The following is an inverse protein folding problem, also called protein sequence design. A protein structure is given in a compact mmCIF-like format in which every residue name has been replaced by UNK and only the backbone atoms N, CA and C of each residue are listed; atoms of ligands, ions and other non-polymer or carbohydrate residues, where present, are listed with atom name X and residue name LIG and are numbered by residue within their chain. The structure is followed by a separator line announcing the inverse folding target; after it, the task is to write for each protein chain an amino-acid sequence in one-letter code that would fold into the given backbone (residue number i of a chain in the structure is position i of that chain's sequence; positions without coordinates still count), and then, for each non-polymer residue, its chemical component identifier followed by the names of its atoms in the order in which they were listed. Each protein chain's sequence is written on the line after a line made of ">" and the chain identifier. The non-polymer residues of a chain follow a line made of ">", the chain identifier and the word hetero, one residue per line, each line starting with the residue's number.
data_IF_337866943803
#
_entry.id   IF_337866943803
#
_cell.length_a   1.000
_cell.length_b   1.000
_cell.length_c   1.000
_cell.angle_alpha   90.00
_cell.angle_beta   90.00
_cell.angle_gamma   90.00
#
_symmetry.space_group_name_H-M   'P 1'
#
loop_
_entity.id
_entity.type
_entity.pdbx_description
1 polymer ?
#
# COMPACT_ATOMS: atom_id res chain seq x y z
N UNK A 1 16.18 16.13 -9.35
CA UNK A 1 16.13 14.83 -8.44
C UNK A 1 15.73 13.71 -9.70
N UNK A 2 16.86 12.50 -9.53
CA UNK A 2 16.06 11.46 -11.10
C UNK A 2 15.29 10.74 -11.04
N UNK A 3 14.40 10.55 -11.33
CA UNK A 3 13.22 10.18 -11.16
C UNK A 3 13.55 8.47 -11.48
N UNK A 4 14.33 7.90 -10.82
CA UNK A 4 14.87 6.24 -11.52
C UNK A 4 13.41 5.57 -10.64
N UNK A 5 12.99 4.43 -11.91
CA UNK A 5 12.39 3.26 -11.47
C UNK A 5 12.65 2.41 -10.43
N UNK A 6 14.08 2.94 -9.92
CA UNK A 6 14.17 1.49 -9.05
C UNK A 6 14.09 2.21 -7.66
N UNK A 7 14.33 3.32 -7.18
CA UNK A 7 13.97 4.18 -6.19
C UNK A 7 12.34 4.27 -5.94
N UNK A 8 11.55 3.79 -6.95
CA UNK A 8 10.02 3.87 -6.92
C UNK A 8 9.77 2.02 -6.36
N UNK A 9 10.53 1.06 -7.19
CA UNK A 9 10.80 0.00 -6.58
C UNK A 9 10.93 -0.72 -5.39
N UNK A 10 11.99 0.45 -4.34
CA UNK A 10 12.21 0.63 -3.46
C UNK A 10 11.33 0.91 -1.94
N UNK A 11 10.73 1.95 -2.63
CA UNK A 11 9.26 2.61 -1.96
C UNK A 11 7.96 1.85 -1.98
N UNK A 12 8.22 0.65 -2.94
CA UNK A 12 7.09 -0.17 -2.96
C UNK A 12 7.56 -1.44 -2.37
N UNK A 13 8.94 -2.02 -2.09
CA UNK A 13 9.51 -2.64 -0.92
C UNK A 13 9.20 -2.31 0.28
N UNK A 14 9.32 -1.16 0.84
CA UNK A 14 9.30 -0.78 1.64
C UNK A 14 7.74 -0.61 2.16
N UNK A 15 6.61 -0.27 1.40
CA UNK A 15 4.73 -0.12 1.64
C UNK A 15 4.78 -2.01 1.77
N UNK A 16 5.25 -2.91 1.26
CA UNK A 16 5.01 -4.15 1.60
C UNK A 16 5.60 -4.71 2.71
N UNK A 17 6.63 -4.09 2.64
CA UNK A 17 7.55 -4.64 4.49
C UNK A 17 6.35 -4.09 5.67
N UNK A 18 5.87 -2.68 5.50
CA UNK A 18 5.55 -2.12 6.36
C UNK A 18 3.91 -2.66 6.83
N UNK A 19 3.52 -3.33 5.72
CA UNK A 19 2.05 -4.24 5.66
C UNK A 19 2.47 -5.21 6.35
N UNK A 20 3.18 -5.99 5.75
CA UNK A 20 3.68 -7.76 6.43
C UNK A 20 4.46 -7.47 7.93
N UNK A 21 4.82 -6.32 8.62
CA UNK A 21 5.07 -6.23 10.12
C UNK A 21 4.60 -5.00 10.86
N UNK A 22 3.50 -4.98 10.22
CA UNK A 22 2.37 -4.27 10.86
C UNK A 22 2.83 -2.65 11.35
N UNK A 23 3.66 -2.25 10.36
CA UNK A 23 4.42 -0.52 10.64
C UNK A 23 3.53 0.23 10.02
N UNK A 24 2.57 0.02 10.96
CA UNK A 24 1.16 1.24 10.77
C UNK A 24 1.43 2.98 10.28
N UNK A 25 2.09 3.19 11.01
CA UNK A 25 2.96 4.67 10.87
C UNK A 25 3.75 4.70 9.82
N UNK A 26 4.71 3.85 9.93
CA UNK A 26 5.46 4.15 8.73
C UNK A 26 4.50 3.42 7.05
N UNK A 27 3.39 2.64 7.19
CA UNK A 27 2.61 2.40 6.03
C UNK A 27 1.99 3.74 5.70
N UNK A 28 1.48 4.86 6.64
CA UNK A 28 1.00 6.11 6.61
C UNK A 28 1.84 6.40 6.06
N UNK A 29 3.30 6.86 6.41
CA UNK A 29 3.68 7.76 5.58
C UNK A 29 4.53 7.48 4.24
N UNK A 30 4.32 6.51 3.81
CA UNK A 30 4.87 6.12 2.65
C UNK A 30 3.57 6.27 1.27
N UNK A 31 2.35 6.52 2.24
CA UNK A 31 1.44 6.54 1.32
C UNK A 31 1.61 8.24 0.60
N UNK A 32 0.78 8.50 -0.58
CA UNK A 32 0.11 10.23 -0.79
C UNK A 32 -1.02 10.72 -0.40
N UNK A 33 -1.74 11.98 0.11
CA UNK A 33 -2.52 12.14 0.28
C UNK A 33 -3.62 11.63 -0.39
N UNK A 34 -3.54 11.21 -1.72
CA UNK A 34 -4.66 10.74 -2.38
C UNK A 34 -4.64 8.61 -1.87
N UNK A 35 -3.26 8.31 -1.75
CA UNK A 35 -3.27 6.91 -0.98
C UNK A 35 -3.93 6.99 0.54
N UNK A 36 -3.90 8.58 1.02
CA UNK A 36 -4.45 7.86 2.52
C UNK A 36 -5.98 8.66 2.54
N UNK A 37 -6.10 9.82 1.56
CA UNK A 37 -7.34 9.32 1.37
C UNK A 37 -8.74 8.40 0.92
N UNK A 38 -8.12 7.58 0.75
CA UNK A 38 -8.47 6.33 -0.18
C UNK A 38 -8.71 5.48 0.90
N UNK A 39 -7.18 4.78 1.24
CA UNK A 39 -7.49 4.38 2.71
C UNK A 39 -8.67 4.43 3.92
N UNK A 40 -8.58 5.99 4.18
CA UNK A 40 -9.48 6.57 5.25
C UNK A 40 -10.58 6.10 4.89
N UNK A 41 -11.61 6.27 3.11
CA UNK A 41 -12.50 5.69 3.09
C UNK A 41 -12.66 4.30 2.86
N UNK A 42 -11.91 2.88 2.54
CA UNK A 42 -11.86 2.28 2.78
C UNK A 42 -12.11 1.75 4.29
N UNK A 43 -11.43 2.32 5.03
CA UNK A 43 -11.39 2.00 6.67
C UNK A 43 -12.55 2.02 7.20
N UNK A 44 -13.38 3.33 6.91
CA UNK A 44 -15.08 3.69 7.24
C UNK A 44 -15.74 2.28 6.42
N UNK A 45 -15.55 2.32 5.51
CA UNK A 45 -16.38 0.94 4.85
C UNK A 45 -16.01 -0.59 5.33
N UNK A 46 -15.12 -0.19 5.53
CA UNK A 46 -15.12 -1.79 6.93
C UNK A 46 -15.54 -1.16 8.36
N UNK A 47 -15.95 -0.42 8.98
CA UNK A 47 -16.95 -0.27 9.48
C UNK A 47 -15.64 0.92 10.58
N UNK A 48 -14.47 0.97 10.45
CA UNK A 48 -13.61 2.10 11.32
C UNK A 48 -14.82 3.37 11.37
N UNK A 49 -14.13 3.99 12.89
CA UNK A 49 -15.04 5.26 13.36
C UNK A 49 -14.73 6.48 12.38
N UNK A 50 -15.83 6.99 11.71
CA UNK A 50 -15.69 8.06 10.68
C UNK A 50 -15.76 9.45 11.60
N UNK A 51 -15.90 9.86 12.57
CA UNK A 51 -15.40 10.70 13.50
C UNK A 51 -13.88 10.92 13.47
N UNK A 52 -13.26 9.96 13.92
CA UNK A 52 -11.56 9.85 14.34
C UNK A 52 -10.57 9.75 12.85
N UNK A 53 -11.71 9.32 11.37
CA UNK A 53 -11.01 9.58 10.01
C UNK A 53 -11.52 10.46 9.45
N UNK A 54 -12.24 11.53 9.83
CA UNK A 54 -12.26 12.68 9.50
C UNK A 54 -11.42 13.37 10.16
N UNK A 55 -11.20 13.57 11.62
CA UNK A 55 -10.06 14.30 12.64
C UNK A 55 -8.40 13.58 11.53
N UNK A 56 -8.29 12.60 11.88
CA UNK A 56 -6.65 12.07 10.65
C UNK A 56 -6.75 12.89 9.74
N UNK A 57 -8.02 13.09 9.04
CA UNK A 57 -7.57 13.70 7.27
C UNK A 57 -7.48 15.00 7.59
N UNK A 58 -8.26 15.92 8.41
CA UNK A 58 -7.72 17.16 9.04
C UNK A 58 -6.48 17.47 9.90
N UNK A 59 -6.27 16.73 9.89
CA UNK A 59 -4.87 16.82 11.23
C UNK A 59 -5.27 17.39 12.49
N UNK A 60 -6.16 16.50 12.68
CA UNK A 60 -6.94 16.84 14.35
C UNK A 60 -6.95 15.86 15.38
N UNK A 61 -6.34 14.61 14.73
CA UNK A 61 -6.67 13.86 15.50
C UNK A 61 -5.40 13.60 16.50
N UNK A 62 -5.29 13.31 17.72
CA UNK A 62 -4.70 13.28 18.88
C UNK A 62 -3.74 12.07 18.53
N UNK A 63 -2.31 12.42 18.93
CA UNK A 63 -1.60 11.12 18.21
C UNK A 63 -1.73 9.63 19.21
N UNK A 64 -2.37 9.45 20.54
CA UNK A 64 -3.03 8.55 20.22
C UNK A 64 -3.74 7.60 19.75
N UNK A 65 -5.14 8.17 19.41
CA UNK A 65 -6.31 8.52 18.64
C UNK A 65 -5.91 7.79 17.13
N UNK A 66 -4.52 8.84 16.60
CA UNK A 66 -4.48 8.45 14.98
C UNK A 66 -3.62 7.06 15.42
N UNK A 67 -2.70 6.43 15.96
CA UNK A 67 -2.08 5.13 16.39
C UNK A 67 -2.75 4.37 16.09
N UNK A 68 -4.03 4.17 17.21
CA UNK A 68 -4.81 3.34 17.43
C UNK A 68 -5.83 2.95 15.95
N UNK A 69 -5.82 3.91 15.48
CA UNK A 69 -6.97 3.90 14.13
C UNK A 69 -5.86 3.54 13.25
N UNK A 70 -4.60 3.55 12.73
CA UNK A 70 -3.56 3.17 11.94
C UNK A 70 -3.84 1.70 12.90
N UNK A 71 -3.69 1.10 13.63
CA UNK A 71 -3.05 -0.37 13.85
C UNK A 71 -4.58 -0.99 13.80
N UNK A 72 -5.72 -0.53 13.61
CA UNK A 72 -6.83 -0.94 13.05
C UNK A 72 -6.94 -1.16 11.60
N UNK A 73 -6.82 -0.17 10.91
CA UNK A 73 -6.57 -0.29 9.62
C UNK A 73 -5.59 -1.37 9.19
N UNK A 74 -4.45 -1.01 9.35
CA UNK A 74 -3.32 -2.22 9.06
C UNK A 74 -3.56 -4.00 9.45
N UNK A 75 -4.56 -4.03 10.61
CA UNK A 75 -5.12 -5.11 10.83
C UNK A 75 -6.00 -5.57 9.66
N UNK A 76 -7.06 -4.78 9.66
CA UNK A 76 -8.32 -4.72 8.37
C UNK A 76 -7.10 -5.16 6.93
N UNK A 77 -6.47 -4.21 6.27
CA UNK A 77 -5.50 -4.72 5.27
C UNK A 77 -4.61 -5.89 5.69
N UNK A 78 -4.04 -6.50 5.96
CA UNK A 78 -3.84 -7.96 6.69
C UNK A 78 -5.05 -9.48 6.66
N UNK A 79 -5.87 -8.69 7.00
CA UNK A 79 -6.96 -9.74 7.24
C UNK A 79 -7.75 -9.73 5.55
N UNK A 80 -7.76 -8.99 4.65
CA UNK A 80 -8.25 -8.88 3.50
C UNK A 80 -7.19 -9.51 2.42
N UNK A 81 -5.83 -9.42 3.21
CA UNK A 81 -4.80 -9.82 2.15
C UNK A 81 -4.54 -11.16 2.81
N UNK A 82 -5.40 -11.61 3.42
CA UNK A 82 -4.99 -13.50 4.26
C UNK A 82 -4.88 -14.30 3.53
N UNK A 83 -5.49 -14.36 2.34
CA UNK A 83 -5.39 -15.04 1.34
C UNK A 83 -4.23 -15.08 0.05
N UNK A 84 -3.78 -14.52 0.25
CA UNK A 84 -2.10 -14.09 0.23
C UNK A 84 -1.18 -13.96 1.16
N UNK A 85 -0.10 -15.10 0.83
CA UNK A 85 1.15 -15.13 1.93
C UNK A 85 1.45 -13.67 2.05
N UNK A 86 1.47 -12.50 2.90
CA UNK A 86 1.73 -11.53 2.24
C UNK A 86 3.78 -11.59 3.02
N UNK A 87 3.83 -12.51 3.35
CA UNK A 87 5.49 -12.49 3.85
C UNK A 87 5.85 -13.10 2.48
N UNK A 88 5.20 -13.91 1.73
CA UNK A 88 6.18 -14.17 0.65
C UNK A 88 5.68 -13.13 -0.75
N UNK A 89 5.07 -12.37 -0.55
CA UNK A 89 4.56 -11.23 -1.72
C UNK A 89 5.80 -10.49 -2.35
N UNK A 90 6.26 -10.96 -3.12
CA UNK A 90 7.58 -10.70 -4.23
C UNK A 90 6.85 -9.09 -5.20
N UNK A 91 8.11 -8.59 -5.74
CA UNK A 91 8.42 -7.31 -6.56
C UNK A 91 8.11 -7.99 -8.04
N UNK A 92 7.32 -7.49 -9.23
CA UNK A 92 7.59 -8.00 -10.19
C UNK A 92 8.20 -7.09 -11.45
N UNK A 93 7.27 -7.06 -12.47
CA UNK A 93 7.87 -5.89 -13.57
C UNK A 93 7.60 -4.23 -13.08
N UNK A 94 8.27 -3.44 -13.41
CA UNK A 94 8.09 -2.22 -13.29
C UNK A 94 7.35 -1.90 -14.50
N UNK A 95 6.47 -0.67 -14.49
CA UNK A 95 5.92 0.23 -16.06
C UNK A 95 5.81 1.57 -15.35
N UNK A 96 6.48 2.51 -16.43
CA UNK A 96 5.99 3.98 -16.14
C UNK A 96 5.06 4.22 -17.02
N UNK A 97 3.95 4.93 -16.56
CA UNK A 97 3.19 5.80 -17.28
C UNK A 97 3.38 7.15 -17.58
N UNK A 98 3.28 7.49 -18.63
CA UNK A 98 3.14 8.92 -19.41
C UNK A 98 2.64 10.30 -18.45
N UNK A 99 2.08 10.07 -17.53
CA UNK A 99 2.11 10.83 -16.60
C UNK A 99 3.47 11.18 -15.56
N UNK A 100 4.09 10.03 -15.44
CA UNK A 100 5.41 9.83 -14.61
C UNK A 100 5.17 9.07 -13.35
N UNK A 101 4.30 8.24 -12.92
CA UNK A 101 3.39 7.72 -12.17
C UNK A 101 4.26 6.30 -12.38
N UNK A 102 4.49 5.06 -11.29
CA UNK A 102 5.31 3.86 -11.78
C UNK A 102 4.16 2.68 -11.02
N UNK A 103 4.09 1.72 -11.95
CA UNK A 103 3.21 0.59 -11.54
C UNK A 103 4.14 -0.28 -11.15
N UNK A 104 4.31 -0.86 -10.07
CA UNK A 104 5.24 -2.01 -9.43
C UNK A 104 4.18 -3.25 -9.43
N UNK A 105 4.09 -4.15 -10.17
CA UNK A 105 3.65 -5.59 -9.74
C UNK A 105 3.80 -6.49 -8.68
N UNK A 106 2.69 -6.96 -7.96
CA UNK A 106 2.79 -7.74 -7.20
C UNK A 106 2.97 -9.13 -7.06
N UNK A 107 3.94 -10.00 -6.86
CA UNK A 107 3.60 -11.42 -7.05
C UNK A 107 3.46 -12.02 -6.45
N UNK A 108 2.84 -13.21 -5.90
CA UNK A 108 2.34 -13.96 -5.08
C UNK A 108 3.30 -15.60 -5.68
N UNK A 109 4.15 -16.62 -4.90
CA UNK A 109 4.89 -17.59 -5.31
C UNK A 109 3.77 -18.51 -5.49
N UNK A 110 3.84 -19.13 -6.99
CA UNK A 110 2.70 -20.70 -7.21
C UNK A 110 3.82 -21.75 -7.14
N UNK A 111 2.26 -22.76 -6.53
CA UNK A 111 2.87 -23.85 -6.40
C UNK A 111 2.51 -24.92 -7.29
N UNK A 112 2.26 -24.31 -8.63
CA UNK A 112 2.43 -25.34 -9.87
C UNK A 112 3.38 -25.21 -10.61
N UNK A 113 3.59 -26.38 -11.23
CA UNK A 113 4.82 -26.76 -11.72
C UNK A 113 4.94 -25.69 -12.79
N UNK A 114 6.05 -25.55 -13.17
CA UNK A 114 6.36 -24.55 -14.36
C UNK A 114 5.90 -22.77 -14.44
N UNK A 115 4.97 -22.65 -13.26
CA UNK A 115 4.70 -20.99 -13.18
C UNK A 115 5.21 -20.79 -11.28
N UNK A 116 6.50 -19.75 -11.90
CA UNK A 116 6.96 -19.48 -9.98
C UNK A 116 6.40 -18.67 -9.53
N UNK A 117 5.26 -17.63 -10.31
CA UNK A 117 4.83 -16.70 -9.45
C UNK A 117 3.56 -16.56 -10.37
N UNK A 118 2.56 -16.11 -9.49
CA UNK A 118 0.87 -15.26 -9.86
C UNK A 118 1.11 -13.72 -9.81
N UNK A 119 0.45 -13.05 -10.87
CA UNK A 119 0.16 -11.53 -10.50
C UNK A 119 -0.87 -11.61 -9.06
N UNK A 120 -0.66 -11.07 -7.80
CA UNK A 120 -1.53 -10.87 -6.67
C UNK A 120 -1.78 -9.37 -6.82
N UNK A 121 -1.82 -8.09 -7.59
CA UNK A 121 -1.84 -7.25 -7.74
C UNK A 121 -1.04 -5.83 -8.33
N UNK A 122 -0.94 -4.77 -8.15
CA UNK A 122 0.07 -4.01 -8.46
C UNK A 122 0.12 -2.45 -7.62
N UNK A 123 1.15 -2.38 -7.16
CA UNK A 123 1.53 -0.50 -6.24
C UNK A 123 1.14 0.21 -7.47
N UNK A 124 0.87 1.21 -7.56
CA UNK A 124 0.89 2.89 -7.74
C UNK A 124 1.40 3.81 -7.36
N UNK A 125 2.47 4.43 -8.06
CA UNK A 125 3.35 5.55 -7.43
C UNK A 125 3.68 6.51 -8.14
N UNK A 126 3.23 7.74 -7.28
CA UNK A 126 3.84 9.16 -8.01
C UNK A 126 4.92 9.91 -7.34
N UNK A 127 5.74 10.40 -8.01
CA UNK A 127 7.03 11.02 -7.32
C UNK A 127 6.90 12.57 -6.99
N UNK A 128 6.16 12.78 -5.55
CA UNK A 128 6.38 13.89 -4.41
C UNK A 128 7.68 14.81 -4.82
N UNK A 129 7.69 16.00 -4.84
CA UNK A 129 8.85 16.90 -4.69
C UNK A 129 9.57 16.41 -3.20
N UNK A 130 8.56 16.80 -2.25
CA UNK A 130 9.19 16.82 -1.16
C UNK A 130 9.71 15.75 -0.37
N UNK A 131 8.37 14.47 -0.67
CA UNK A 131 8.56 12.88 0.01
C UNK A 131 9.22 12.11 -0.78
N UNK A 132 9.55 12.38 -2.27
CA UNK A 132 9.96 11.67 -2.90
C UNK A 132 8.91 10.52 -3.63
N UNK A 133 9.04 9.16 -4.35
CA UNK A 133 8.53 8.26 -4.51
C UNK A 133 7.29 8.03 -3.21
N UNK A 134 5.53 8.12 -3.56
CA UNK A 134 4.74 7.59 -2.24
C UNK A 134 3.81 6.96 -3.29
N UNK A 135 2.72 5.84 -2.66
CA UNK A 135 2.01 5.44 -2.68
C UNK A 135 0.93 5.79 -2.84
N UNK A 136 0.10 5.67 -4.09
CA UNK A 136 -1.16 6.57 -4.73
C UNK A 136 -2.57 5.41 -3.94
N UNK A 137 -2.08 4.48 -4.54
CA UNK A 137 -3.03 3.05 -4.47
C UNK A 137 -2.55 1.15 -4.63
N UNK A 138 -3.54 1.05 -3.88
CA UNK A 138 -2.83 -0.70 -3.91
C UNK A 138 -4.17 -1.00 -4.59
N UNK A 139 -3.65 -1.86 -5.75
CA UNK A 139 -4.45 -2.52 -7.16
C UNK A 139 -4.84 -3.65 -6.48
N UNK A 140 -4.97 -4.56 -6.04
CA UNK A 140 -5.41 -6.16 -5.76
C UNK A 140 -6.00 -6.80 -6.84
N UNK A 141 -5.10 -7.56 -7.05
CA UNK A 141 -5.89 -8.57 -8.08
C UNK A 141 -6.89 -9.63 -7.55
N UNK A 142 -7.75 -9.48 -7.35
CA UNK A 142 -8.71 -10.82 -6.90
C UNK A 142 -8.22 -11.89 -7.30
N UNK A 143 -7.64 -12.69 -6.92
CA UNK A 143 -7.32 -13.96 -7.52
C UNK A 143 -8.82 -14.70 -8.35
N UNK A 144 -8.17 -14.70 -9.77
CA UNK A 144 -9.47 -15.45 -11.16
C UNK A 144 -7.94 -16.35 -11.28
N UNK A 145 -8.92 -17.75 -11.14
CA UNK A 145 -8.49 -18.55 -12.75
C UNK A 145 -9.41 -17.49 -14.15
#
# INVERSE_FOLDING_TARGET
>A
MTRHPDAAVQRASAFVHAIVWAEHTTLWDLLSDHGRAAALSVAMRNGLDRVVAGRIRDDLADPVERERFLQQLVGGLRRDLRSVELTELTLGECSTASDGSVAVELLTPSQLPSTYAWPAGRLVLSCDTDRGWVVDRLEPRLAGP
#
